data_IF_756197497570
#
_entry.id   IF_756197497570
#
_cell.length_a   1.000
_cell.length_b   1.000
_cell.length_c   1.000
_cell.angle_alpha   90.00
_cell.angle_beta   90.00
_cell.angle_gamma   90.00
#
_symmetry.space_group_name_H-M   'P 1'
#
loop_
_entity.id
_entity.type
_entity.pdbx_description
1 polymer ?
#
# COMPACT_ATOMS: atom_id res chain seq x y z
N UNK A 1 -19.42 -38.15 32.27
CA UNK A 1 -18.37 -37.15 32.61
C UNK A 1 -18.15 -36.39 31.49
N UNK A 2 -18.59 -35.45 31.12
CA UNK A 2 -18.33 -34.56 30.11
C UNK A 2 -16.68 -34.58 29.44
N UNK A 3 -17.40 -34.24 28.02
CA UNK A 3 -16.17 -33.00 27.41
C UNK A 3 -15.02 -33.89 26.53
N UNK A 4 -14.80 -34.64 25.53
CA UNK A 4 -13.85 -34.76 24.96
C UNK A 4 -14.45 -35.31 23.19
N UNK A 5 -14.88 -33.83 22.79
CA UNK A 5 -14.89 -33.78 21.63
C UNK A 5 -16.05 -32.53 20.81
N UNK A 6 -15.01 -31.89 19.85
CA UNK A 6 -14.69 -30.69 18.98
C UNK A 6 -13.80 -29.89 19.80
N UNK A 7 -12.92 -29.27 18.83
CA UNK A 7 -12.38 -28.06 18.94
C UNK A 7 -10.85 -28.41 17.70
N UNK A 8 -10.64 -29.27 16.64
CA UNK A 8 -9.84 -29.63 15.88
C UNK A 8 -10.21 -29.30 14.69
N UNK A 9 -10.39 -28.34 14.15
CA UNK A 9 -10.65 -27.53 12.83
C UNK A 9 -9.39 -27.23 12.38
N UNK A 10 -9.40 -27.88 10.91
CA UNK A 10 -7.75 -27.94 10.60
C UNK A 10 -7.23 -26.58 10.20
N UNK A 11 -6.29 -26.02 11.17
CA UNK A 11 -5.12 -25.28 10.40
C UNK A 11 -4.18 -25.83 11.33
N UNK A 12 -3.13 -25.96 10.77
CA UNK A 12 -2.15 -26.10 11.75
C UNK A 12 -1.44 -25.65 12.48
N UNK A 13 -1.40 -26.02 14.36
CA UNK A 13 -1.11 -24.56 14.98
C UNK A 13 -0.14 -24.16 14.89
N UNK A 14 0.80 -24.79 14.35
CA UNK A 14 2.38 -24.03 13.70
C UNK A 14 2.76 -23.61 12.55
N UNK A 15 2.45 -23.72 11.73
CA UNK A 15 2.28 -23.11 10.20
C UNK A 15 1.67 -22.16 10.11
N UNK A 16 0.54 -22.26 10.32
CA UNK A 16 0.07 -20.65 10.58
C UNK A 16 0.36 -19.38 11.01
N UNK A 17 1.07 -19.87 12.30
CA UNK A 17 1.74 -18.81 13.29
C UNK A 17 2.96 -18.46 12.55
N UNK A 18 3.92 -19.82 12.05
CA UNK A 18 5.29 -19.21 11.72
C UNK A 18 5.09 -18.35 10.13
N UNK A 19 4.11 -18.79 9.71
CA UNK A 19 3.79 -17.57 8.28
C UNK A 19 2.86 -16.55 8.67
N UNK A 20 2.24 -16.11 9.71
CA UNK A 20 2.11 -14.84 10.61
C UNK A 20 2.98 -13.83 11.18
N UNK A 21 4.00 -14.57 11.08
CA UNK A 21 5.16 -14.05 11.90
C UNK A 21 6.33 -13.58 10.56
N UNK A 22 5.88 -14.48 9.48
CA UNK A 22 7.28 -13.99 8.24
C UNK A 22 6.45 -13.12 7.38
N UNK A 23 5.16 -12.93 7.72
CA UNK A 23 4.47 -12.27 6.48
C UNK A 23 4.94 -10.78 7.41
N UNK A 24 4.42 -10.78 8.37
CA UNK A 24 4.79 -9.45 9.90
C UNK A 24 6.18 -8.73 9.55
N UNK A 25 7.35 -9.62 9.33
CA UNK A 25 8.79 -9.19 9.21
C UNK A 25 8.92 -8.86 7.68
N UNK A 26 8.21 -9.36 6.65
CA UNK A 26 8.17 -9.05 5.72
C UNK A 26 7.62 -7.77 4.71
N UNK A 27 6.57 -7.20 5.09
CA UNK A 27 6.29 -5.91 5.79
C UNK A 27 7.61 -4.75 5.39
N UNK A 28 7.95 -4.71 6.89
CA UNK A 28 8.63 -3.66 7.23
C UNK A 28 9.97 -3.40 5.86
N UNK A 29 10.65 -4.29 5.54
CA UNK A 29 11.65 -3.95 4.33
C UNK A 29 11.09 -4.21 2.79
N UNK A 30 10.09 -4.61 2.21
CA UNK A 30 9.21 -3.60 1.37
C UNK A 30 8.90 -1.98 2.11
N UNK A 31 8.61 -1.81 2.79
CA UNK A 31 8.29 -0.29 3.15
C UNK A 31 9.42 0.65 3.25
N UNK A 32 10.78 -0.53 3.83
CA UNK A 32 12.03 0.76 3.52
C UNK A 32 12.35 0.89 2.22
N UNK A 33 12.72 0.00 1.55
CA UNK A 33 13.38 -0.45 0.33
C UNK A 33 12.07 0.72 -0.59
N UNK A 34 11.02 0.55 -0.81
CA UNK A 34 10.15 1.46 -1.56
C UNK A 34 10.25 3.27 -1.26
N UNK A 35 10.43 3.68 0.30
CA UNK A 35 10.63 4.67 0.47
C UNK A 35 12.10 5.14 0.21
N UNK A 36 13.42 4.40 0.05
CA UNK A 36 14.50 4.54 -0.13
C UNK A 36 14.58 5.04 -1.73
N UNK A 37 13.74 4.24 -2.78
CA UNK A 37 13.81 4.01 -3.52
C UNK A 37 13.38 5.09 -4.68
N UNK A 38 11.66 5.89 -3.47
CA UNK A 38 10.98 6.94 -3.80
C UNK A 38 12.05 8.47 -3.48
N UNK A 39 12.62 8.40 -2.38
CA UNK A 39 13.80 9.31 -2.46
C UNK A 39 15.07 9.32 -3.27
N UNK A 40 15.24 8.23 -3.89
CA UNK A 40 16.22 7.95 -4.62
C UNK A 40 15.89 8.57 -6.03
N UNK A 41 14.73 8.70 -5.91
CA UNK A 41 13.94 9.28 -7.92
C UNK A 41 13.43 8.10 -8.37
N UNK A 42 14.10 6.59 -7.69
CA UNK A 42 14.26 5.48 -9.01
C UNK A 42 12.55 5.05 -9.15
N UNK A 43 11.56 5.39 -8.41
CA UNK A 43 10.16 4.42 -8.70
C UNK A 43 9.33 6.27 -8.33
N UNK A 44 8.12 6.12 -9.05
CA UNK A 44 7.18 7.41 -9.15
C UNK A 44 6.44 7.08 -7.96
N UNK A 45 5.50 8.55 -7.80
CA UNK A 45 5.20 8.28 -6.43
C UNK A 45 3.66 7.20 -6.49
N UNK A 46 3.20 6.57 -7.88
CA UNK A 46 1.95 5.72 -8.03
C UNK A 46 3.26 4.10 -7.81
N UNK A 47 4.15 4.10 -8.13
CA UNK A 47 4.86 2.99 -7.58
C UNK A 47 5.19 2.74 -5.77
N UNK A 48 5.79 3.98 -5.64
CA UNK A 48 5.68 3.78 -4.06
C UNK A 48 4.20 3.15 -3.37
N UNK A 49 3.23 3.78 -3.72
CA UNK A 49 1.71 3.45 -3.11
C UNK A 49 1.36 2.23 -3.93
N UNK A 50 1.91 1.85 -4.53
CA UNK A 50 1.53 0.13 -4.68
C UNK A 50 2.48 -0.53 -3.91
N UNK A 51 3.69 -0.62 -3.70
CA UNK A 51 4.07 -1.15 -3.05
C UNK A 51 3.91 -0.98 -1.45
N UNK A 52 3.41 0.11 -1.00
CA UNK A 52 2.46 0.00 0.49
C UNK A 52 1.32 -0.31 0.46
N UNK A 53 0.72 -0.33 -0.46
CA UNK A 53 -0.50 -1.24 -0.49
C UNK A 53 -0.20 -3.29 -0.58
N UNK A 54 0.90 -3.59 -1.08
CA UNK A 54 1.46 -4.83 -0.98
C UNK A 54 2.17 -5.13 0.57
N UNK A 55 2.75 -4.01 0.84
CA UNK A 55 2.91 -4.40 2.37
C UNK A 55 1.56 -4.18 2.80
N UNK A 56 0.62 -3.38 2.75
CA UNK A 56 -0.69 -3.29 3.62
C UNK A 56 -1.57 -4.94 3.24
N UNK A 57 -1.25 -5.57 2.28
CA UNK A 57 -1.65 -6.88 2.31
C UNK A 57 -1.11 -8.30 3.15
N UNK A 58 0.09 -7.58 2.92
CA UNK A 58 1.07 -9.00 3.85
C UNK A 58 1.11 -8.74 5.45
N UNK A 59 0.96 -6.96 6.04
CA UNK A 59 0.21 -7.12 7.13
C UNK A 59 -1.03 -7.57 7.65
N UNK A 60 -1.83 -7.39 6.78
CA UNK A 60 -3.53 -7.81 7.15
C UNK A 60 -3.71 -9.36 7.25
N UNK A 61 -2.82 -9.80 6.00
CA UNK A 61 -2.94 -11.51 6.55
C UNK A 61 -1.90 -11.93 7.59
N UNK A 62 -0.54 -11.35 7.80
CA UNK A 62 0.03 -11.34 9.45
C UNK A 62 -1.43 -11.71 10.39
N UNK A 63 -1.93 -9.96 10.58
CA UNK A 63 -3.12 -9.97 11.74
C UNK A 63 -3.87 -11.13 11.90
N UNK A 64 -4.45 -11.18 11.11
CA UNK A 64 -5.27 -12.59 11.01
C UNK A 64 -4.91 -13.87 10.74
N UNK A 65 -3.80 -14.08 11.14
CA UNK A 65 -3.36 -15.58 11.33
C UNK A 65 -3.09 -15.08 13.07
N UNK A 66 -2.31 -14.31 13.47
CA UNK A 66 -1.91 -13.92 14.92
C UNK A 66 -3.04 -13.62 15.80
N UNK A 67 -4.02 -13.29 15.14
CA UNK A 67 -5.15 -12.91 16.20
C UNK A 67 -6.08 -13.80 16.91
N UNK A 68 -5.54 -15.03 16.62
CA UNK A 68 -6.08 -16.56 17.49
C UNK A 68 -5.21 -16.93 18.61
N UNK A 69 -4.16 -16.31 18.31
CA UNK A 69 -3.11 -16.38 19.60
C UNK A 69 -3.29 -16.12 21.07
N UNK A 70 -3.26 -16.56 22.28
CA UNK A 70 -3.20 -15.92 23.44
C UNK A 70 -3.12 -14.83 23.46
N UNK A 71 -3.51 -14.03 24.02
CA UNK A 71 -3.30 -12.46 24.42
C UNK A 71 -1.92 -12.39 25.46
N UNK A 72 -1.83 -13.22 26.22
CA UNK A 72 -0.48 -13.15 26.90
C UNK A 72 0.88 -13.89 26.56
N UNK A 73 0.70 -14.51 25.40
CA UNK A 73 1.90 -15.17 24.24
C UNK A 73 2.50 -13.78 23.84
N UNK A 74 3.98 -14.13 23.67
CA UNK A 74 4.65 -13.22 22.51
C UNK A 74 3.45 -13.34 20.96
N UNK A 75 3.15 -13.90 20.32
CA UNK A 75 2.31 -13.84 19.12
C UNK A 75 0.83 -13.00 19.49
N UNK A 76 0.59 -12.86 20.54
CA UNK A 76 -0.58 -12.56 20.92
C UNK A 76 -0.51 -10.65 20.98
N UNK A 77 0.58 -10.54 22.14
CA UNK A 77 1.35 -9.21 21.28
C UNK A 77 2.38 -8.65 20.21
N UNK A 78 2.45 -9.60 19.20
CA UNK A 78 2.49 -9.53 18.15
C UNK A 78 1.51 -9.05 17.26
N UNK A 79 0.57 -9.46 17.57
CA UNK A 79 -0.97 -9.34 16.54
C UNK A 79 -1.14 -7.70 16.87
N UNK A 80 -1.29 -7.23 18.11
CA UNK A 80 -1.29 -6.10 18.48
C UNK A 80 -0.12 -4.99 17.98
N UNK A 81 0.65 -5.00 18.27
CA UNK A 81 1.93 -4.40 17.26
C UNK A 81 1.60 -3.99 15.68
N UNK A 82 1.22 -5.20 15.19
CA UNK A 82 1.06 -5.36 13.78
C UNK A 82 -0.68 -4.50 13.49
N UNK A 83 -1.64 -4.81 14.48
CA UNK A 83 -2.97 -3.92 14.16
C UNK A 83 -2.67 -2.41 14.02
N UNK A 84 -0.66 -1.79 15.36
CA UNK A 84 -1.01 -0.26 14.97
C UNK A 84 -0.29 -0.30 14.16
N UNK A 85 0.96 -0.97 13.69
CA UNK A 85 1.39 -0.81 12.59
C UNK A 85 0.63 -0.70 11.51
N UNK A 86 -0.57 -1.28 11.43
CA UNK A 86 -1.15 -1.59 9.81
C UNK A 86 -2.09 0.41 9.60
N UNK A 87 -1.98 0.57 11.25
CA UNK A 87 -2.65 2.04 11.05
C UNK A 87 -1.82 3.28 10.71
N UNK A 88 -0.12 2.79 10.89
CA UNK A 88 0.75 3.76 10.52
C UNK A 88 1.05 3.77 8.88
N UNK A 89 0.71 2.55 8.38
CA UNK A 89 1.17 2.46 7.09
C UNK A 89 0.39 3.04 6.59
N UNK A 90 -1.13 2.64 6.79
CA UNK A 90 -2.55 3.33 6.05
C UNK A 90 -2.52 4.95 6.08
N UNK A 91 -1.66 5.59 7.25
CA UNK A 91 -1.77 6.70 7.02
C UNK A 91 -0.46 7.31 5.90
N UNK A 92 0.26 6.62 5.95
CA UNK A 92 1.12 7.04 4.98
C UNK A 92 1.04 6.66 3.42
N UNK A 93 -0.19 5.67 3.24
CA UNK A 93 -1.08 5.21 2.01
C UNK A 93 -1.55 6.27 1.76
N UNK A 94 -2.30 7.07 2.38
CA UNK A 94 -3.48 8.57 2.76
C UNK A 94 -2.14 9.49 1.96
N UNK A 95 -1.05 9.71 2.74
CA UNK A 95 -0.71 10.54 2.25
C UNK A 95 0.04 10.66 0.70
N UNK A 96 0.69 9.50 0.54
CA UNK A 96 1.02 9.15 -0.94
C UNK A 96 0.19 9.20 -1.94
N UNK A 97 -1.50 8.73 -1.79
CA UNK A 97 -2.77 9.24 -2.40
C UNK A 97 -2.59 10.71 -2.75
N UNK A 98 -2.85 11.77 -1.41
CA UNK A 98 -2.31 12.88 -1.82
C UNK A 98 -1.78 13.30 -2.80
N UNK A 99 -0.22 13.25 -2.72
CA UNK A 99 0.63 12.91 -3.94
C UNK A 99 0.89 13.00 -5.06
N UNK A 100 -0.16 11.68 -5.10
CA UNK A 100 -0.79 11.44 -6.54
C UNK A 100 -1.74 12.78 -7.30
N UNK A 101 -2.66 12.62 -6.69
CA UNK A 101 -3.66 13.42 -7.10
C UNK A 101 -3.20 14.82 -7.18
N UNK A 102 -2.28 15.63 -6.27
CA UNK A 102 -1.04 16.55 -7.22
C UNK A 102 -0.17 16.86 -7.74
N UNK A 103 0.31 15.40 -8.53
CA UNK A 103 0.59 15.63 -9.85
C UNK A 103 0.03 15.78 -11.15
N UNK A 104 -1.34 14.95 -10.51
CA UNK A 104 -2.27 14.58 -11.76
C UNK A 104 -3.06 16.47 -12.20
N UNK A 105 -3.37 17.21 -11.18
CA UNK A 105 -3.81 18.61 -11.28
C UNK A 105 -2.89 19.16 -11.95
N UNK A 106 -1.61 19.31 -11.56
CA UNK A 106 -0.58 19.72 -12.15
C UNK A 106 -0.37 19.34 -13.65
N UNK A 107 -0.60 18.30 -14.04
CA UNK A 107 -0.53 17.23 -15.26
C UNK A 107 -2.01 18.08 -16.55
N UNK A 108 -3.10 18.18 -15.91
CA UNK A 108 -4.04 18.67 -16.47
C UNK A 108 -3.74 20.63 -16.87
N UNK A 109 -3.52 21.00 -15.66
CA UNK A 109 -3.15 22.73 -16.37
C UNK A 109 -2.52 23.05 -17.40
N UNK A 110 -1.00 21.91 -17.27
CA UNK A 110 -0.20 22.78 -18.24
C UNK A 110 -0.40 22.30 -19.98
N UNK A 111 -1.83 20.76 -20.42
CA UNK A 111 -1.86 20.94 -21.23
C UNK A 111 -2.72 21.51 -22.30
N UNK A 112 -2.99 22.44 -21.46
CA UNK A 112 -4.29 23.49 -22.49
C UNK A 112 -3.60 24.80 -23.24
N UNK A 113 -2.57 24.95 -23.09
CA UNK A 113 -1.55 25.87 -24.16
C UNK A 113 -1.04 25.73 -25.19
N UNK A 114 -1.88 24.94 -26.27
CA UNK A 114 -1.28 24.53 -27.42
C UNK A 114 -2.02 24.80 -28.70
N UNK A 115 -2.71 25.63 -28.94
CA UNK A 115 -3.65 25.67 -30.51
C UNK A 115 -3.77 26.93 -30.85
N UNK A 116 -2.44 27.65 -31.84
CA UNK A 116 -2.22 28.75 -31.71
C UNK A 116 -1.73 29.42 -32.82
N UNK A 117 -2.29 28.53 -34.26
CA UNK A 117 -1.75 29.05 -35.71
C UNK A 117 -2.29 28.32 -36.55
N UNK A 118 -3.18 29.47 -37.78
CA UNK A 118 -2.66 30.44 -38.25
C UNK A 118 -4.08 30.68 -38.98
N UNK A 119 -4.18 32.36 -38.90
CA UNK A 119 -5.19 33.14 -39.71
C UNK A 119 -4.33 33.74 -40.42
N UNK A 120 -4.66 33.16 -41.45
CA UNK A 120 -3.71 33.57 -43.06
C UNK A 120 -5.39 33.84 -44.42
N UNK A 121 -5.34 35.51 -44.10
CA UNK A 121 -6.43 36.03 -44.84
C UNK A 121 -5.66 36.18 -46.27
N UNK A 122 -6.92 35.83 -47.20
CA UNK A 122 -6.82 35.95 -48.76
C UNK A 122 -6.67 37.44 -49.12
N UNK A 123 -5.89 38.18 -49.90
CA UNK A 123 -6.13 39.39 -50.29
C UNK A 123 -6.67 39.27 -51.48
N UNK A 124 -7.81 40.05 -51.78
CA UNK A 124 -8.54 40.39 -53.49
C UNK A 124 -7.55 40.58 -54.15
N UNK A 125 -7.74 40.11 -55.53
CA UNK A 125 -7.26 40.40 -56.88
C UNK A 125 -8.65 40.59 -57.97
N UNK A 126 -8.49 42.05 -58.33
CA UNK A 126 -9.00 43.15 -59.30
C UNK A 126 -8.93 42.42 -60.84
N UNK A 127 -10.56 42.12 -60.81
CA UNK A 127 -10.95 42.18 -62.33
C UNK A 127 -12.10 42.37 -63.03
#
# INVERSE_FOLDING_TARGET
MSRYAANMEVVEPGISRLRGIALYELQDPIVMLANKDFEGGEITVRDLLSKLREAEGYLREAISQLIYEPMNSPEGHLARVAMQDLKNLRYSIQHAEKLVSETETRKSSTGSIGSAKKRGGGRKKKT
#
